data_IF_852121959451
#
_entry.id   IF_852121959451
#
_cell.length_a   1.000
_cell.length_b   1.000
_cell.length_c   1.000
_cell.angle_alpha   90.00
_cell.angle_beta   90.00
_cell.angle_gamma   90.00
#
_symmetry.space_group_name_H-M   'P 1'
#
loop_
_entity.id
_entity.type
_entity.pdbx_description
1 polymer ?
#
# COMPACT_ATOMS: atom_id res chain seq x y z
N UNK A 1 -15.48 -3.40 -1.49
CA UNK A 1 -16.09 -2.05 -0.58
C UNK A 1 -15.24 -1.40 -1.80
N UNK A 2 -15.78 0.11 -1.23
CA UNK A 2 -14.98 1.31 -1.68
C UNK A 2 -14.62 2.98 -0.71
N UNK A 3 -13.42 2.85 -1.41
CA UNK A 3 -12.94 4.04 -0.47
C UNK A 3 -12.38 5.31 -1.32
N UNK A 4 -12.29 6.42 -1.26
CA UNK A 4 -11.76 7.68 -2.04
C UNK A 4 -10.98 8.28 -1.92
N UNK A 5 -10.10 8.57 -2.33
CA UNK A 5 -8.66 8.88 -2.30
C UNK A 5 -8.12 10.10 -3.11
N UNK A 6 -7.33 10.92 -2.47
CA UNK A 6 -7.12 12.20 -3.46
C UNK A 6 -5.45 12.26 -2.89
N UNK A 7 -4.68 11.80 -4.04
CA UNK A 7 -3.62 11.90 -3.87
C UNK A 7 -2.82 13.08 -5.06
N UNK A 8 -3.30 14.12 -5.23
CA UNK A 8 -2.37 15.36 -5.92
C UNK A 8 -3.47 14.42 -7.06
N UNK A 9 -2.38 15.35 -8.26
CA UNK A 9 -3.33 14.68 -10.08
C UNK A 9 -3.60 13.39 -9.64
N UNK A 10 -4.94 13.32 -10.31
CA UNK A 10 -5.73 11.77 -10.13
C UNK A 10 -5.37 10.79 -11.30
N UNK A 11 -4.55 11.46 -12.44
CA UNK A 11 -4.05 10.37 -13.37
C UNK A 11 -2.71 9.32 -12.42
N UNK A 12 -1.91 9.67 -12.14
CA UNK A 12 -1.09 9.37 -11.31
C UNK A 12 -1.56 8.67 -9.97
N UNK A 13 -2.47 9.20 -9.60
CA UNK A 13 -3.12 8.25 -7.99
C UNK A 13 -3.57 6.87 -8.93
N UNK A 14 -4.61 7.47 -9.60
CA UNK A 14 -5.35 6.00 -10.37
C UNK A 14 -4.51 5.06 -10.94
N UNK A 15 -3.13 5.54 -11.63
CA UNK A 15 -2.46 4.73 -11.86
C UNK A 15 -1.72 3.59 -11.20
N UNK A 16 -1.65 4.50 -10.14
CA UNK A 16 -0.51 3.72 -8.91
C UNK A 16 -1.59 2.76 -8.33
N UNK A 17 -2.74 3.15 -7.38
CA UNK A 17 -3.52 2.63 -6.69
C UNK A 17 -4.13 1.50 -8.29
N UNK A 18 -4.25 1.55 -9.50
CA UNK A 18 -5.33 0.09 -10.00
C UNK A 18 -3.68 -1.27 -10.23
N UNK A 19 -2.61 -0.73 -9.75
CA UNK A 19 -2.00 -1.76 -10.33
C UNK A 19 -1.84 -2.85 -8.44
N UNK A 20 -2.63 -2.92 -7.58
CA UNK A 20 -2.97 -3.79 -6.52
C UNK A 20 -3.22 -4.43 -6.39
N UNK A 21 -3.08 -5.82 -6.44
CA UNK A 21 -4.06 -7.09 -6.37
C UNK A 21 -5.14 -6.91 -5.61
N UNK A 22 -5.82 -7.10 -5.45
CA UNK A 22 -7.55 -6.99 -4.82
C UNK A 22 -8.13 -5.28 -5.33
N UNK A 23 -7.84 -4.84 -5.93
CA UNK A 23 -8.38 -3.66 -6.76
C UNK A 23 -8.75 -4.32 -8.03
N UNK A 24 -10.22 -3.97 -7.76
CA UNK A 24 -10.97 -4.07 -8.96
C UNK A 24 -11.51 -3.45 -9.42
N UNK A 25 -12.08 -2.11 -9.52
CA UNK A 25 -12.15 -0.90 -10.16
C UNK A 25 -11.54 0.48 -9.87
N UNK A 26 -11.19 1.35 -10.65
CA UNK A 26 -10.73 2.93 -10.06
C UNK A 26 -11.64 4.05 -11.29
N UNK A 27 -12.23 4.91 -10.97
CA UNK A 27 -12.90 5.62 -11.74
C UNK A 27 -11.97 6.94 -10.98
N UNK A 28 -11.50 8.15 -12.51
CA UNK A 28 -11.04 9.05 -11.40
C UNK A 28 -12.53 10.22 -11.43
N UNK A 29 -12.58 11.40 -10.44
CA UNK A 29 -13.25 12.37 -10.48
C UNK A 29 -13.39 13.31 -9.54
N UNK A 30 -13.93 13.95 -8.95
CA UNK A 30 -14.09 15.29 -8.18
C UNK A 30 -14.69 15.29 -7.26
N UNK A 31 -14.30 15.20 -5.89
CA UNK A 31 -15.16 15.23 -4.84
C UNK A 31 -14.89 16.17 -3.43
N UNK A 32 -16.12 16.58 -2.48
CA UNK A 32 -16.13 17.02 -1.40
C UNK A 32 -16.44 18.75 -1.74
N UNK A 33 -16.76 19.14 -2.78
CA UNK A 33 -17.12 20.12 -3.22
C UNK A 33 -18.40 21.18 -3.37
N UNK A 34 -18.64 22.03 -4.01
CA UNK A 34 -19.84 22.54 -3.42
C UNK A 34 -20.72 23.20 -4.22
N UNK A 35 -20.03 22.26 -5.49
CA UNK A 35 -20.28 22.45 -7.05
C UNK A 35 -21.87 21.25 -7.65
N UNK A 36 -22.45 20.74 -7.91
CA UNK A 36 -22.91 19.85 -8.41
C UNK A 36 -22.64 19.52 -9.97
N UNK A 37 -22.28 17.96 -10.28
CA UNK A 37 -21.54 18.04 -11.38
C UNK A 37 -20.73 19.36 -12.09
N UNK A 38 -19.55 19.14 -11.50
CA UNK A 38 -18.56 20.19 -12.53
C UNK A 38 -17.93 19.88 -13.54
N UNK A 39 -17.70 20.75 -14.08
CA UNK A 39 -16.77 20.44 -14.93
C UNK A 39 -15.22 20.47 -14.69
N UNK A 40 -14.66 19.18 -15.49
CA UNK A 40 -12.66 19.93 -15.18
C UNK A 40 -12.60 21.18 -15.28
N UNK A 41 -12.85 21.92 -16.28
CA UNK A 41 -12.57 23.68 -16.43
C UNK A 41 -12.75 24.69 -14.85
N UNK A 42 -13.95 23.74 -14.31
CA UNK A 42 -14.95 24.97 -13.37
C UNK A 42 -13.81 24.47 -11.83
N UNK A 43 -13.79 22.71 -11.93
CA UNK A 43 -12.83 22.55 -10.60
C UNK A 43 -11.53 23.27 -10.63
N UNK A 44 -10.92 23.56 -11.98
CA UNK A 44 -9.46 23.75 -12.62
C UNK A 44 -9.00 25.35 -11.94
N UNK A 45 -10.40 25.79 -11.76
CA UNK A 45 -10.37 27.77 -11.32
C UNK A 45 -10.01 27.46 -9.40
N UNK A 46 -9.94 26.50 -9.35
CA UNK A 46 -9.65 25.96 -7.64
C UNK A 46 -11.37 26.76 -6.78
N UNK A 47 -12.35 27.00 -7.43
CA UNK A 47 -13.21 28.01 -6.84
C UNK A 47 -14.58 27.57 -6.45
N UNK A 48 -14.34 25.67 -6.67
CA UNK A 48 -15.37 25.01 -6.83
C UNK A 48 -15.59 24.11 -5.20
N UNK A 49 -14.44 24.30 -4.97
CA UNK A 49 -14.12 23.65 -3.61
C UNK A 49 -13.65 21.87 -3.74
N UNK A 50 -13.76 21.63 -5.07
CA UNK A 50 -13.90 19.95 -4.93
C UNK A 50 -12.39 19.59 -5.14
N UNK A 51 -11.99 18.30 -5.21
CA UNK A 51 -10.61 17.84 -5.04
C UNK A 51 -10.90 16.64 -6.32
N UNK A 52 -9.22 16.53 -6.62
CA UNK A 52 -9.31 15.81 -7.93
C UNK A 52 -9.04 14.15 -6.67
N UNK A 53 -10.00 13.50 -7.21
CA UNK A 53 -10.10 12.31 -6.18
C UNK A 53 -10.12 10.94 -6.99
N UNK A 54 -9.97 9.54 -6.77
CA UNK A 54 -9.79 8.27 -7.10
C UNK A 54 -10.96 7.41 -6.41
N UNK A 55 -12.35 7.33 -7.13
CA UNK A 55 -13.01 6.63 -6.42
C UNK A 55 -12.28 4.88 -6.50
N UNK A 56 -11.49 4.10 -5.45
CA UNK A 56 -11.17 2.69 -5.82
C UNK A 56 -12.37 1.75 -4.92
N UNK A 57 -12.36 0.88 -6.05
CA UNK A 57 -13.40 -0.81 -5.49
C UNK A 57 -12.73 -1.76 -5.66
N UNK A 58 -12.18 -2.29 -4.21
CA UNK A 58 -11.70 -3.27 -3.87
C UNK A 58 -12.75 -4.64 -2.99
N UNK A 59 -11.90 -5.60 -3.46
CA UNK A 59 -11.91 -7.13 -2.40
C UNK A 59 -11.57 -6.89 -1.33
N UNK A 60 -12.17 -6.71 -0.39
CA UNK A 60 -11.21 -6.81 1.07
C UNK A 60 -11.36 -8.13 1.58
N UNK A 61 -11.43 -9.58 0.93
CA UNK A 61 -11.15 -10.75 1.33
C UNK A 61 -9.37 -10.33 0.06
N UNK A 62 -9.03 -9.68 -0.77
CA UNK A 62 -7.87 -10.03 -1.32
C UNK A 62 -6.75 -8.87 -0.76
N UNK A 63 -7.36 -7.85 -0.37
CA UNK A 63 -6.86 -6.15 0.15
C UNK A 63 -7.57 -5.81 0.99
N UNK A 64 -7.22 -5.57 2.51
CA UNK A 64 -7.88 -4.63 3.22
C UNK A 64 -7.28 -3.37 3.21
N UNK A 65 -8.64 -2.39 3.75
CA UNK A 65 -8.66 -1.37 3.63
C UNK A 65 -7.81 -0.65 4.49
N UNK A 66 -6.70 -0.93 5.18
CA UNK A 66 -5.92 -0.64 6.17
C UNK A 66 -4.39 -0.83 5.19
N UNK A 67 -3.72 -1.79 4.49
CA UNK A 67 -3.31 -1.85 3.35
C UNK A 67 -3.69 -0.92 2.20
N UNK A 68 -4.27 -0.95 1.77
CA UNK A 68 -4.77 0.22 0.91
C UNK A 68 -4.30 2.07 1.47
N UNK A 69 -4.85 2.04 2.65
CA UNK A 69 -4.26 3.33 3.13
C UNK A 69 -2.67 3.41 3.31
N UNK A 70 -1.83 2.54 3.68
CA UNK A 70 -0.41 2.34 3.96
C UNK A 70 0.03 2.78 2.56
N UNK A 71 -0.76 2.13 1.54
CA UNK A 71 0.23 2.16 0.14
C UNK A 71 -0.46 3.33 -0.50
N UNK A 72 -1.57 3.96 -0.31
CA UNK A 72 -1.63 5.34 -0.65
C UNK A 72 -0.97 6.50 0.23
N UNK A 73 -0.54 6.31 1.13
CA UNK A 73 0.66 7.59 1.65
C UNK A 73 1.81 7.16 1.26
N UNK A 74 2.13 6.11 0.87
CA UNK A 74 3.21 5.98 -0.07
C UNK A 74 3.50 6.61 -1.58
N UNK A 75 2.41 6.93 -1.98
CA UNK A 75 2.39 7.62 -3.26
C UNK A 75 2.08 9.28 -2.98
N UNK A 76 1.97 9.84 -1.93
CA UNK A 76 1.96 11.07 -1.40
C UNK A 76 3.10 11.68 -0.50
N UNK A 77 3.31 13.13 -0.32
CA UNK A 77 4.09 13.82 0.52
C UNK A 77 3.02 13.81 1.79
N UNK A 78 2.77 13.75 3.11
CA UNK A 78 2.02 13.75 3.91
C UNK A 78 2.01 15.31 4.36
N UNK A 79 2.97 15.81 4.26
CA UNK A 79 3.53 17.27 4.92
C UNK A 79 2.95 18.77 3.74
N UNK A 80 2.84 18.12 2.52
CA UNK A 80 2.00 19.33 1.51
C UNK A 80 0.78 19.63 1.84
N UNK A 81 0.54 20.62 1.94
CA UNK A 81 -0.66 21.67 1.79
C UNK A 81 -1.09 22.22 0.56
N UNK A 82 -2.45 21.38 -0.77
CA UNK A 82 -2.87 21.79 -1.47
C UNK A 82 -1.70 21.71 -2.65
N UNK A 83 -0.65 20.79 -2.44
CA UNK A 83 0.21 20.34 -3.24
C UNK A 83 0.99 19.53 -3.41
N UNK A 84 1.21 18.37 -4.38
CA UNK A 84 1.46 17.05 -4.79
C UNK A 84 2.66 17.53 -6.06
N UNK A 85 3.91 17.27 -5.56
CA UNK A 85 5.06 17.68 -6.82
C UNK A 85 5.12 19.06 -7.35
N UNK A 86 4.75 18.89 -8.53
CA UNK A 86 4.65 19.98 -9.81
C UNK A 86 3.24 20.86 -9.25
N UNK A 87 2.44 20.21 -8.96
CA UNK A 87 0.98 20.34 -8.96
C UNK A 87 0.73 20.92 -7.97
N UNK A 88 -0.04 22.28 -7.87
CA UNK A 88 -0.29 23.27 -7.01
C UNK A 88 -1.71 23.69 -7.04
N UNK A 89 -2.35 23.55 -5.84
CA UNK A 89 -4.13 24.31 -5.92
C UNK A 89 -4.38 23.43 -4.93
N UNK A 90 -5.77 24.23 -5.08
CA UNK A 90 -6.51 23.29 -3.43
C UNK A 90 -7.10 21.87 -3.91
N UNK A 91 -7.52 22.00 -5.34
CA UNK A 91 -8.19 20.76 -6.46
C UNK A 91 -7.04 19.51 -6.04
N UNK A 92 -5.60 19.67 -5.64
CA UNK A 92 -4.18 18.76 -5.68
C UNK A 92 -4.35 18.49 -4.18
N UNK A 93 -5.03 18.95 -3.08
CA UNK A 93 -4.86 18.67 -1.37
C UNK A 93 -5.46 17.23 -1.19
N UNK A 94 -4.44 16.78 -0.28
CA UNK A 94 -4.59 14.99 -0.31
C UNK A 94 -5.36 14.61 0.62
N UNK A 95 -6.58 13.42 0.51
CA UNK A 95 -7.30 13.21 1.63
C UNK A 95 -7.52 11.72 1.63
N UNK A 96 -8.24 10.96 2.16
CA UNK A 96 -9.04 9.83 2.34
C UNK A 96 -10.82 9.88 2.75
N UNK A 97 -11.39 9.50 1.91
CA UNK A 97 -12.99 9.94 2.29
C UNK A 97 -13.57 8.72 1.86
N UNK A 98 -14.62 8.33 3.37
CA UNK A 98 -15.60 7.15 3.26
C UNK A 98 -17.12 7.26 3.21
N UNK A 99 -17.74 6.38 2.57
CA UNK A 99 -19.01 6.36 2.89
C UNK A 99 -19.66 5.48 3.93
N UNK A 100 -18.86 4.11 4.58
CA UNK A 100 -19.05 3.17 5.63
C UNK A 100 -18.53 3.98 6.74
N UNK A 101 -19.12 4.16 7.92
CA UNK A 101 -19.10 4.51 9.14
C UNK A 101 -17.59 3.47 9.85
N UNK A 102 -17.82 2.48 9.33
CA UNK A 102 -16.87 0.98 9.80
C UNK A 102 -16.00 1.56 9.27
N UNK A 103 -15.28 2.14 8.36
CA UNK A 103 -14.00 2.33 7.56
C UNK A 103 -13.17 3.74 8.19
N UNK A 104 -13.94 4.53 8.86
CA UNK A 104 -13.27 5.25 9.67
C UNK A 104 -12.47 4.99 10.99
N UNK A 105 -12.37 4.27 11.47
CA UNK A 105 -12.00 3.41 12.90
C UNK A 105 -10.31 3.16 12.13
N UNK A 106 -10.21 2.43 10.80
CA UNK A 106 -9.45 2.02 10.68
C UNK A 106 -8.93 2.84 9.58
N UNK A 107 -9.12 3.83 9.02
CA UNK A 107 -8.52 5.52 8.65
C UNK A 107 -7.91 6.16 9.62
N UNK A 108 -8.64 6.10 10.48
CA UNK A 108 -7.83 6.67 12.49
C UNK A 108 -6.75 6.12 12.28
N UNK A 109 -6.82 4.78 12.70
CA UNK A 109 -5.66 3.62 13.16
C UNK A 109 -4.52 4.15 12.46
N UNK A 110 -4.49 4.04 10.71
CA UNK A 110 -3.29 3.75 10.04
C UNK A 110 -2.95 5.35 10.01
N UNK A 111 -3.44 6.74 9.92
CA UNK A 111 -3.56 7.96 10.23
C UNK A 111 -2.60 8.03 11.06
N UNK A 112 -3.10 7.69 12.06
CA UNK A 112 -2.02 7.59 13.60
C UNK A 112 -0.64 7.12 13.69
N UNK A 113 -0.69 5.79 13.07
CA UNK A 113 0.57 4.97 12.45
C UNK A 113 1.45 5.74 11.28
N UNK A 114 1.25 6.49 10.28
CA UNK A 114 1.92 7.05 9.81
C UNK A 114 2.20 8.46 10.22
N UNK A 115 1.55 9.20 10.86
CA UNK A 115 1.47 10.68 12.31
C UNK A 115 2.96 10.50 12.88
N UNK A 116 3.07 9.01 13.25
CA UNK A 116 4.26 8.71 14.32
C UNK A 116 5.46 8.45 13.55
N UNK A 117 5.88 8.49 12.12
CA UNK A 117 7.07 8.36 11.01
C UNK A 117 7.36 10.45 11.11
N UNK A 118 6.66 11.31 11.46
CA UNK A 118 6.70 12.23 11.36
C UNK A 118 6.16 13.57 12.48
N UNK A 119 7.35 14.25 12.67
CA UNK A 119 7.38 15.19 13.27
C UNK A 119 6.15 16.49 13.70
N UNK A 120 5.98 16.26 12.39
CA UNK A 120 4.92 17.71 11.78
C UNK A 120 3.66 16.82 11.79
N UNK A 121 2.65 18.26 11.95
CA UNK A 121 1.41 17.19 11.54
C UNK A 121 0.98 17.06 10.14
N UNK A 122 0.20 15.67 9.74
CA UNK A 122 0.25 15.54 8.57
C UNK A 122 -1.12 16.62 8.36
N UNK A 123 -1.69 16.70 6.98
CA UNK A 123 -1.69 17.63 6.18
C UNK A 123 -3.13 17.12 5.33
N UNK A 124 -3.40 15.27 5.28
CA UNK A 124 -4.21 14.81 4.51
C UNK A 124 -5.06 14.84 5.07
N UNK A 125 -6.44 15.02 4.43
CA UNK A 125 -7.82 15.20 4.87
C UNK A 125 -8.47 13.98 5.39
N UNK A 126 -9.31 13.88 5.79
CA UNK A 126 -9.87 12.46 6.64
C UNK A 126 -11.34 12.83 7.18
N UNK A 127 -12.32 12.19 6.43
CA UNK A 127 -13.57 12.60 6.21
C UNK A 127 -14.75 11.54 5.85
N UNK A 128 -16.16 11.59 6.35
CA UNK A 128 -16.84 11.00 5.26
C UNK A 128 -16.93 12.06 4.02
N UNK A 129 -17.22 11.15 3.29
CA UNK A 129 -17.33 11.72 1.37
C UNK A 129 -18.88 12.34 1.69
N UNK A 130 -18.88 13.42 0.82
CA UNK A 130 -19.80 14.68 0.80
C UNK A 130 -20.79 14.09 -0.30
N UNK A 131 -20.03 14.23 -1.48
CA UNK A 131 -19.79 13.97 -2.94
C UNK A 131 -18.99 12.97 -3.56
N UNK A 132 -19.12 12.36 -4.88
CA UNK A 132 -18.36 12.47 -5.77
C UNK A 132 -18.84 12.47 -7.29
N UNK A 133 -18.30 12.93 -8.21
CA UNK A 133 -18.84 13.21 -9.77
C UNK A 133 -17.31 12.71 -10.07
N UNK A 134 -18.34 11.71 -11.43
CA UNK A 134 -16.93 11.26 -12.41
C UNK A 134 -16.45 12.47 -13.18
N UNK A 135 -15.23 12.26 -13.62
CA UNK A 135 -14.20 13.19 -14.18
C UNK A 135 -14.93 12.53 -15.74
N UNK A 136 -14.18 13.00 -16.94
CA UNK A 136 -14.82 12.93 -18.16
C UNK A 136 -13.92 11.82 -19.02
N UNK A 137 -14.72 11.03 -19.65
CA UNK A 137 -14.22 9.61 -20.21
C UNK A 137 -12.61 9.94 -20.46
N UNK A 138 -12.22 10.79 -20.99
CA UNK A 138 -11.14 10.98 -21.06
C UNK A 138 -9.92 11.06 -20.98
N UNK A 139 -10.44 11.34 -19.11
CA UNK A 139 -9.52 11.45 -18.10
C UNK A 139 -9.59 9.89 -17.33
N UNK A 140 -10.69 9.06 -17.96
CA UNK A 140 -10.34 7.64 -16.84
C UNK A 140 -9.34 6.76 -17.49
N UNK A 141 -8.30 6.26 -17.28
CA UNK A 141 -7.16 5.58 -17.31
C UNK A 141 -6.25 6.00 -17.85
N UNK A 142 -6.11 7.20 -18.24
CA UNK A 142 -5.20 8.05 -18.85
C UNK A 142 -4.05 7.30 -19.15
N UNK A 143 -3.35 6.95 -18.22
CA UNK A 143 -1.94 6.72 -18.43
C UNK A 143 -1.68 5.35 -18.82
N UNK A 144 -3.04 4.61 -18.74
CA UNK A 144 -3.16 3.43 -19.49
C UNK A 144 -3.31 3.36 -20.83
N UNK A 145 -4.42 4.63 -21.42
CA UNK A 145 -4.30 5.04 -22.64
C UNK A 145 -2.79 6.03 -23.35
N UNK A 146 -2.36 6.48 -22.46
CA UNK A 146 -1.47 7.50 -22.81
C UNK A 146 0.07 6.66 -21.99
N UNK A 147 0.87 6.28 -22.18
CA UNK A 147 1.84 5.44 -21.15
C UNK A 147 3.27 6.66 -21.35
N UNK A 148 3.21 7.66 -22.03
CA UNK A 148 4.38 8.53 -22.20
C UNK A 148 3.84 10.36 -21.34
N UNK A 149 2.27 9.81 -21.05
CA UNK A 149 1.09 11.09 -20.41
C UNK A 149 1.97 11.63 -19.67
N UNK A 150 1.91 12.49 -18.40
CA UNK A 150 2.12 13.42 -17.48
C UNK A 150 1.76 12.27 -16.28
N UNK A 151 2.75 12.22 -15.11
CA UNK A 151 2.44 11.70 -13.79
C UNK A 151 3.30 12.24 -12.75
N UNK A 152 2.48 12.96 -11.77
CA UNK A 152 3.35 13.57 -10.54
C UNK A 152 4.04 12.34 -9.67
N UNK A 153 3.49 11.08 -9.59
CA UNK A 153 4.41 10.07 -9.01
C UNK A 153 5.67 9.88 -10.15
N UNK A 154 7.17 9.48 -9.24
CA UNK A 154 8.06 8.64 -9.68
C UNK A 154 7.95 8.22 -10.74
N UNK A 155 8.79 7.39 -11.40
CA UNK A 155 9.00 6.19 -12.15
C UNK A 155 9.39 5.32 -10.78
N UNK A 156 10.38 5.03 -10.36
CA UNK A 156 10.45 4.20 -9.04
C UNK A 156 9.47 4.18 -8.22
N UNK A 157 8.82 4.97 -8.03
CA UNK A 157 7.03 5.06 -6.97
C UNK A 157 6.39 3.66 -7.91
N UNK A 158 5.98 4.07 -9.10
CA UNK A 158 4.78 3.25 -10.25
C UNK A 158 6.10 1.87 -10.00
N UNK A 159 7.14 1.23 -10.22
CA UNK A 159 7.95 0.24 -10.52
C UNK A 159 7.54 -0.09 -9.06
N UNK A 160 8.27 0.17 -7.87
CA UNK A 160 8.00 -0.80 -6.77
C UNK A 160 6.60 -0.89 -6.54
N UNK A 161 5.38 0.03 -6.79
CA UNK A 161 3.98 -0.80 -6.72
C UNK A 161 3.77 -2.32 -7.77
N UNK A 162 4.33 -2.45 -9.03
CA UNK A 162 4.42 -3.32 -9.65
C UNK A 162 4.94 -4.44 -9.60
N UNK A 163 6.22 -4.23 -8.40
CA UNK A 163 6.69 -5.33 -8.27
C UNK A 163 6.17 -5.62 -6.86
N UNK A 164 6.08 -5.38 -5.97
CA UNK A 164 5.10 -5.44 -4.95
C UNK A 164 3.67 -6.18 -5.71
N UNK A 165 3.16 -6.03 -6.40
CA UNK A 165 1.90 -6.64 -7.00
C UNK A 165 1.98 -8.11 -7.33
N UNK A 166 3.11 -8.21 -8.03
CA UNK A 166 4.01 -9.39 -8.48
C UNK A 166 4.09 -10.29 -7.65
N UNK A 167 4.72 -9.83 -6.64
CA UNK A 167 5.30 -10.90 -5.71
C UNK A 167 3.52 -11.13 -5.08
N UNK A 168 3.40 -10.62 -5.09
CA UNK A 168 1.74 -11.27 -4.17
C UNK A 168 1.08 -12.30 -5.35
N UNK A 169 0.77 -11.23 -6.18
CA UNK A 169 0.10 -12.52 -7.55
C UNK A 169 0.84 -14.08 -7.51
N UNK A 170 2.05 -13.75 -7.42
CA UNK A 170 2.85 -15.25 -7.60
C UNK A 170 2.59 -16.26 -6.52
N UNK A 171 2.86 -15.61 -5.31
CA UNK A 171 2.69 -16.14 -4.23
C UNK A 171 0.82 -16.78 -4.05
N UNK A 172 -0.24 -15.74 -4.45
CA UNK A 172 -1.62 -16.38 -4.67
C UNK A 172 -1.63 -17.48 -5.64
N UNK A 173 -0.51 -17.36 -6.89
CA UNK A 173 -0.71 -18.31 -7.31
C UNK A 173 -0.32 -19.78 -7.21
N UNK A 174 0.60 -19.59 -6.07
CA UNK A 174 1.19 -20.78 -4.93
C UNK A 174 -0.10 -21.40 -3.90
N UNK A 175 -1.08 -20.56 -4.02
CA UNK A 175 -1.66 -20.87 -2.68
C UNK A 175 -2.61 -22.57 -2.80
N UNK A 176 -2.78 -23.29 -1.33
CA UNK A 176 -3.22 -24.04 -1.23
C UNK A 176 -4.55 -23.90 -0.18
N UNK A 177 -5.60 -23.90 -0.26
CA UNK A 177 -7.15 -24.06 0.14
C UNK A 177 -6.75 -25.13 1.62
N UNK A 178 -6.54 -26.10 1.71
CA UNK A 178 -6.59 -26.64 2.21
C UNK A 178 -5.35 -26.08 3.61
N UNK A 179 -4.01 -25.62 2.97
CA UNK A 179 -3.17 -24.86 4.06
C UNK A 179 -3.52 -23.85 4.58
N UNK A 180 -4.91 -22.98 3.49
CA UNK A 180 -5.29 -21.65 4.84
C UNK A 180 -6.12 -22.21 5.65
N UNK A 181 -6.76 -22.84 5.61
CA UNK A 181 -7.38 -23.53 7.17
C UNK A 181 -6.79 -23.94 8.31
N UNK A 182 -6.00 -24.49 7.68
CA UNK A 182 -5.05 -25.42 9.06
C UNK A 182 -3.80 -24.30 9.11
N UNK A 183 -3.06 -23.57 8.91
CA UNK A 183 -1.88 -22.44 9.16
C UNK A 183 -2.39 -21.52 10.38
N UNK A 184 -3.82 -20.69 10.40
CA UNK A 184 -4.25 -19.70 11.31
C UNK A 184 -4.21 -20.73 12.62
N UNK A 185 -4.34 -21.87 12.89
CA UNK A 185 -4.08 -22.70 14.10
C UNK A 185 -3.00 -22.59 14.47
N UNK A 186 -2.51 -23.08 13.62
CA UNK A 186 -0.75 -23.34 13.84
C UNK A 186 0.09 -22.28 14.31
N UNK A 187 -0.10 -20.93 13.47
CA UNK A 187 0.20 -19.83 14.36
C UNK A 187 -0.18 -18.46 15.12
N UNK A 188 -1.07 -19.08 15.78
CA UNK A 188 -1.89 -18.77 16.89
C UNK A 188 -2.34 -17.63 16.61
N UNK A 189 -3.53 -17.47 15.47
CA UNK A 189 -4.06 -16.40 15.23
C UNK A 189 -5.22 -15.83 16.09
N UNK A 190 -5.88 -16.89 16.43
CA UNK A 190 -6.48 -16.83 17.99
C UNK A 190 -7.31 -14.80 18.09
N UNK A 191 -8.10 -14.71 18.98
CA UNK A 191 -8.06 -13.02 20.23
C UNK A 191 -7.28 -13.64 21.04
N UNK A 192 -6.53 -12.20 20.76
CA UNK A 192 -5.35 -12.88 22.24
C UNK A 192 -4.34 -12.89 22.19
N UNK A 193 -4.20 -13.85 21.17
CA UNK A 193 -2.78 -14.72 20.89
C UNK A 193 -1.74 -14.48 20.46
N UNK A 194 -0.69 -14.31 19.96
CA UNK A 194 0.40 -13.46 19.49
C UNK A 194 0.42 -13.19 17.43
N UNK A 195 -0.38 -13.94 17.32
CA UNK A 195 -0.60 -13.86 15.69
C UNK A 195 -1.62 -13.26 15.46
N UNK A 196 -2.40 -12.56 16.46
CA UNK A 196 -3.63 -12.11 16.45
C UNK A 196 -4.01 -10.82 14.70
N UNK A 197 -4.75 -11.11 13.67
CA UNK A 197 -4.65 -10.71 13.00
C UNK A 197 -4.31 -10.97 11.86
N UNK A 198 -3.04 -11.84 11.63
CA UNK A 198 -2.58 -12.74 10.70
C UNK A 198 -3.49 -13.16 9.56
N UNK A 199 -3.21 -13.09 8.54
CA UNK A 199 -3.99 -13.98 7.63
C UNK A 199 -2.97 -14.68 6.65
N UNK A 200 -3.76 -15.67 5.87
CA UNK A 200 -2.48 -16.57 5.64
C UNK A 200 -2.87 -16.94 3.96
N UNK A 201 -2.22 -17.00 3.00
CA UNK A 201 -2.05 -17.69 1.58
C UNK A 201 -2.42 -19.12 1.77
N UNK A 202 -1.88 -19.72 2.05
CA UNK A 202 -1.37 -21.37 2.25
C UNK A 202 -0.71 -21.53 1.59
N UNK A 203 0.56 -20.93 1.40
CA UNK A 203 1.90 -21.00 0.15
C UNK A 203 3.04 -21.73 1.46
N UNK A 204 3.20 -22.71 0.68
CA UNK A 204 4.48 -23.53 2.03
C UNK A 204 6.01 -22.89 1.48
N UNK A 205 6.25 -23.08 2.76
CA UNK A 205 7.67 -22.45 2.92
C UNK A 205 8.56 -22.75 1.53
N UNK A 206 9.13 -23.71 0.77
CA UNK A 206 9.76 -24.08 -0.26
C UNK A 206 9.08 -23.35 -1.63
N UNK A 207 7.79 -22.91 -1.19
CA UNK A 207 7.25 -22.17 -2.73
C UNK A 207 7.48 -20.75 -2.53
N UNK A 208 7.51 -20.08 -1.07
CA UNK A 208 7.94 -18.52 -0.89
C UNK A 208 9.50 -18.21 -0.92
N UNK A 209 10.37 -19.88 -0.55
CA UNK A 209 11.63 -19.40 -1.07
C UNK A 209 12.13 -19.62 -2.75
N UNK A 210 11.26 -20.04 -3.45
CA UNK A 210 11.42 -19.56 -5.00
C UNK A 210 10.96 -18.48 -5.22
N UNK A 211 10.06 -18.24 -4.83
CA UNK A 211 9.37 -16.80 -5.15
C UNK A 211 10.18 -15.31 -4.76
N UNK A 212 11.46 -15.48 -3.52
CA UNK A 212 11.77 -14.70 -2.54
C UNK A 212 12.92 -14.87 -3.75
N UNK A 213 13.50 -15.90 -4.26
CA UNK A 213 14.83 -16.27 -4.52
C UNK A 213 14.19 -15.26 -6.21
N UNK A 214 13.71 -15.29 -6.97
CA UNK A 214 13.01 -14.96 -8.05
C UNK A 214 13.01 -13.44 -7.80
N UNK A 215 12.87 -12.44 -6.88
CA UNK A 215 12.61 -11.10 -6.41
C UNK A 215 13.57 -10.76 -5.42
N UNK A 216 15.19 -11.43 -5.54
CA UNK A 216 16.31 -11.32 -4.55
C UNK A 216 16.68 -9.83 -4.42
N UNK A 217 16.88 -9.28 -6.20
CA UNK A 217 17.25 -7.74 -6.18
C UNK A 217 16.27 -6.83 -6.39
N UNK A 218 14.72 -6.88 -5.54
CA UNK A 218 14.05 -5.96 -5.64
C UNK A 218 14.99 -4.91 -4.75
N UNK A 219 14.17 -3.69 -4.92
CA UNK A 219 14.52 -2.13 -3.60
C UNK A 219 14.32 -2.20 -2.31
N UNK A 220 14.42 -2.68 -1.37
CA UNK A 220 13.96 -2.05 0.16
C UNK A 220 12.86 -1.93 0.50
N UNK A 221 12.30 -1.16 -0.63
CA UNK A 221 11.19 -0.45 -0.61
C UNK A 221 10.36 -1.70 -0.45
N UNK A 222 10.56 -2.30 -1.75
CA UNK A 222 9.37 -3.44 -1.56
C UNK A 222 9.43 -4.41 -0.89
N UNK A 223 10.51 -4.55 -0.37
CA UNK A 223 10.89 -5.78 1.18
C UNK A 223 9.83 -5.10 2.75
N UNK A 224 9.99 -3.70 2.35
CA UNK A 224 9.51 -3.27 3.41
C UNK A 224 7.51 -3.20 3.09
N UNK A 225 7.00 -2.89 2.15
CA UNK A 225 5.57 -3.22 1.83
C UNK A 225 5.28 -4.55 1.99
N UNK A 226 6.27 -5.43 1.58
CA UNK A 226 5.78 -6.81 1.75
C UNK A 226 5.68 -7.26 3.77
N UNK A 227 6.93 -6.41 4.25
CA UNK A 227 6.81 -6.73 5.62
C UNK A 227 5.15 -5.83 6.30
N UNK A 228 5.08 -5.21 5.27
CA UNK A 228 4.02 -4.48 6.10
C UNK A 228 2.44 -4.97 6.15
N UNK A 229 2.69 -6.05 5.19
CA UNK A 229 1.69 -7.02 4.59
C UNK A 229 0.59 -7.79 5.69
N UNK A 230 -0.87 -7.85 5.55
CA UNK A 230 -1.17 -8.96 6.76
C UNK A 230 -1.36 -9.71 6.27
N UNK A 231 -0.83 -10.47 4.97
CA UNK A 231 -0.75 -12.01 4.65
C UNK A 231 0.75 -12.38 5.35
N UNK A 232 0.95 -13.42 6.09
CA UNK A 232 1.66 -14.00 6.93
C UNK A 232 3.46 -14.53 5.86
N UNK A 233 3.03 -15.13 4.51
CA UNK A 233 3.25 -15.34 3.72
C UNK A 233 4.61 -14.46 2.95
N UNK A 234 3.81 -13.22 3.14
CA UNK A 234 4.54 -11.91 2.27
C UNK A 234 5.45 -11.16 2.90
N UNK A 235 5.09 -11.30 4.51
CA UNK A 235 6.16 -10.84 5.19
C UNK A 235 7.39 -11.62 5.17
N UNK A 236 7.21 -13.33 5.17
CA UNK A 236 8.25 -14.32 4.89
C UNK A 236 8.77 -14.28 3.82
N UNK A 237 8.37 -13.97 2.66
CA UNK A 237 8.72 -13.61 1.80
C UNK A 237 9.78 -12.99 1.75
N UNK A 238 9.45 -11.35 2.32
CA UNK A 238 10.56 -10.36 2.62
C UNK A 238 11.49 -10.72 3.13
N UNK A 239 11.35 -11.33 4.66
CA UNK A 239 12.77 -11.30 5.10
C UNK A 239 13.82 -12.58 4.14
N UNK A 240 13.39 -13.32 3.40
CA UNK A 240 13.75 -14.80 2.77
C UNK A 240 14.76 -13.74 1.21
N UNK A 241 13.63 -12.21 0.98
CA UNK A 241 14.69 -11.81 0.03
C UNK A 241 15.64 -10.62 1.06
N UNK A 242 15.11 -10.29 2.00
CA UNK A 242 16.46 -9.59 3.15
C UNK A 242 17.72 -10.52 3.16
N UNK A 243 17.56 -11.64 3.41
CA UNK A 243 18.67 -12.29 3.44
C UNK A 243 19.98 -12.38 2.56
N UNK A 244 18.52 -12.27 0.75
CA UNK A 244 19.58 -12.30 -0.09
C UNK A 244 20.10 -10.92 -0.13
N UNK A 245 19.50 -9.93 0.33
CA UNK A 245 20.89 -8.49 0.20
C UNK A 245 21.45 -8.83 1.06
N UNK A 246 21.26 -9.17 2.60
CA UNK A 246 22.41 -9.01 3.55
C UNK A 246 23.88 -9.82 2.95
N UNK A 247 23.88 -10.87 1.36
CA UNK A 247 24.61 -11.40 1.13
C UNK A 247 25.76 -10.61 0.69
N UNK A 248 25.44 -9.27 0.25
CA UNK A 248 25.17 -7.77 -0.77
C UNK A 248 26.10 -7.07 0.34
N UNK A 249 25.03 -6.48 1.15
CA UNK A 249 24.94 -5.67 1.83
C UNK A 249 24.67 -5.66 3.44
N UNK A 250 25.93 -6.09 4.22
CA UNK A 250 25.17 -6.55 5.39
C UNK A 250 24.62 -6.02 6.87
N UNK A 251 25.65 -4.59 6.50
CA UNK A 251 25.56 -3.52 7.20
C UNK A 251 24.37 -3.17 7.06
N UNK A 252 23.36 -2.74 5.64
CA UNK A 252 22.25 -2.14 5.28
C UNK A 252 21.07 -3.30 5.77
N UNK A 253 20.95 -4.07 5.60
CA UNK A 253 20.40 -5.24 5.54
C UNK A 253 19.87 -5.79 7.23
N UNK A 254 21.25 -5.44 7.99
CA UNK A 254 20.93 -5.93 9.38
C UNK A 254 20.25 -4.33 9.77
N UNK A 255 20.65 -3.14 9.58
CA UNK A 255 20.12 -1.96 9.98
C UNK A 255 18.25 -2.38 9.80
N UNK A 256 18.19 -2.35 8.46
CA UNK A 256 17.32 -2.39 7.93
C UNK A 256 15.68 -3.51 8.78
N UNK A 257 16.52 -5.10 9.09
CA UNK A 257 15.84 -5.24 10.46
C UNK A 257 15.32 -5.48 11.36
N UNK A 258 16.54 -4.33 12.09
CA UNK A 258 16.58 -4.09 13.00
C UNK A 258 14.77 -2.81 13.36
N UNK A 259 15.16 -2.17 12.21
CA UNK A 259 13.97 -1.01 11.98
C UNK A 259 12.02 -0.92 11.73
N UNK A 260 12.30 -2.52 11.20
CA UNK A 260 11.23 -3.61 10.76
C UNK A 260 10.87 -4.52 11.89
N UNK A 261 11.07 -4.63 12.75
CA UNK A 261 10.72 -5.73 13.62
C UNK A 261 9.15 -5.83 14.04
N UNK A 262 8.61 -4.81 14.08
CA UNK A 262 6.87 -4.89 13.78
C UNK A 262 6.13 -5.89 12.80
N UNK A 263 7.09 -5.86 11.95
CA UNK A 263 6.31 -6.75 11.04
C UNK A 263 6.86 -8.80 11.02
N UNK A 264 7.49 -8.74 12.05
CA UNK A 264 7.88 -10.04 12.17
C UNK A 264 7.70 -10.42 13.60
N UNK A 265 6.33 -10.95 13.98
CA UNK A 265 5.59 -11.17 14.32
C UNK A 265 5.59 -12.22 15.25
N UNK A 266 6.07 -13.14 14.63
CA UNK A 266 5.83 -14.91 14.62
C UNK A 266 7.22 -15.73 14.48
N UNK A 267 7.23 -16.73 15.24
CA UNK A 267 8.12 -17.60 15.97
C UNK A 267 8.98 -17.72 14.30
N UNK A 268 8.19 -17.89 13.37
CA UNK A 268 8.71 -18.76 12.40
C UNK A 268 9.27 -17.52 11.24
N UNK A 269 9.35 -16.86 11.15
CA UNK A 269 9.39 -15.26 10.72
C UNK A 269 10.64 -14.96 11.51
N UNK A 270 11.20 -15.41 12.93
CA UNK A 270 12.19 -15.11 13.67
C UNK A 270 13.07 -16.22 13.40
N UNK A 271 12.84 -17.62 13.49
CA UNK A 271 13.47 -18.28 12.71
C UNK A 271 14.21 -18.55 11.99
N UNK A 272 13.70 -18.21 10.66
CA UNK A 272 14.10 -18.20 9.60
C UNK A 272 14.65 -17.21 9.21
N UNK A 273 14.80 -16.20 9.51
CA UNK A 273 15.64 -14.82 9.48
C UNK A 273 16.43 -14.37 10.16
N UNK A 274 16.53 -14.42 11.78
CA UNK A 274 17.48 -13.94 12.70
C UNK A 274 18.49 -14.63 12.72
N UNK A 275 18.58 -15.82 12.26
CA UNK A 275 19.95 -16.78 12.76
C UNK A 275 21.07 -15.77 11.08
N UNK A 276 20.41 -16.15 10.02
CA UNK A 276 20.76 -15.99 9.08
C UNK A 276 21.75 -14.37 8.90
N UNK A 277 20.43 -13.35 9.21
CA UNK A 277 21.33 -12.10 9.39
C UNK A 277 21.67 -11.42 10.87
N UNK A 278 20.74 -11.76 11.84
CA UNK A 278 21.77 -10.82 13.10
C UNK A 278 22.62 -12.33 13.50
N UNK A 279 22.55 -13.63 13.42
CA UNK A 279 23.34 -13.95 13.99
C UNK A 279 24.81 -14.42 13.23
N UNK A 280 24.49 -14.36 11.87
CA UNK A 280 25.66 -14.40 11.13
C UNK A 280 26.87 -13.35 11.50
N UNK A 281 25.44 -12.44 11.33
CA UNK A 281 26.62 -10.28 11.61
C UNK A 281 27.51 -10.39 13.02
N UNK A 282 26.47 -11.01 14.16
CA UNK A 282 27.28 -10.96 15.30
C UNK A 282 28.49 -12.00 15.55
N UNK A 283 29.07 -13.08 14.39
CA UNK A 283 30.01 -14.02 15.31
C UNK A 283 30.88 -13.15 14.33
N UNK A 284 31.48 -12.23 13.73
CA UNK A 284 32.72 -10.90 13.19
C UNK A 284 32.59 -10.36 14.44
#
# INVERSE_FOLDING_TARGET
>A
KTIYLAGGFFWGTEHYMSQFEGVVETVVGYANGNVADPAYEEVYTDKTGHVECVKVVYDDEMISLATLCRLFFRSIDPLLLNRQGGDIGTRYRTGIYWNDTDDQAVVEEVYAEIQRKYNEPLVVEKSPLKCFYSAEEYNQKYLVKNPEGYCHLSLSTLKSAAEYSKIIKELRGLSDDEKKTVLPRFFKTGKGEYGEGDRFLGVIVPNTRKVAKNHKDSPYIVIEMLLESEWHECRLCALLMLIEKYRKEPDEAVHFYLTHTKGINNWDLVDLSAPYILGDYLKD
#
